data_IF_113219899056
#
_entry.id   IF_113219899056
#
_cell.length_a   1.000
_cell.length_b   1.000
_cell.length_c   1.000
_cell.angle_alpha   90.00
_cell.angle_beta   90.00
_cell.angle_gamma   90.00
#
_symmetry.space_group_name_H-M   'P 1'
#
loop_
_entity.id
_entity.type
_entity.pdbx_description
1 polymer ?
#
# COMPACT_ATOMS: atom_id res chain seq x y z
N UNK A 1 -12.76 6.51 -21.34
CA UNK A 1 -11.80 7.54 -21.33
C UNK A 1 -11.05 7.77 -19.64
N UNK A 2 -10.42 8.48 -18.91
CA UNK A 2 -10.06 9.56 -17.87
C UNK A 2 -10.87 10.68 -17.44
N UNK A 3 -11.01 10.46 -16.68
CA UNK A 3 -11.99 11.81 -15.88
C UNK A 3 -11.52 12.64 -14.70
N UNK A 4 -10.13 13.05 -14.41
CA UNK A 4 -9.70 13.92 -13.03
C UNK A 4 -11.04 14.45 -12.40
N UNK A 5 -11.77 13.87 -11.34
CA UNK A 5 -12.25 14.66 -10.77
C UNK A 5 -11.72 15.32 -9.26
N UNK A 6 -11.72 16.45 -8.84
CA UNK A 6 -11.50 17.42 -7.67
C UNK A 6 -12.24 17.03 -6.51
N UNK A 7 -13.41 16.93 -6.49
CA UNK A 7 -14.25 16.21 -5.16
C UNK A 7 -14.33 14.78 -5.72
N UNK A 8 -14.58 13.73 -4.84
CA UNK A 8 -15.48 12.77 -5.08
C UNK A 8 -16.92 12.42 -5.26
N UNK A 9 -17.47 13.54 -4.49
CA UNK A 9 -19.22 13.81 -4.94
C UNK A 9 -19.23 13.90 -6.54
N UNK A 10 -18.67 14.65 -6.83
CA UNK A 10 -19.00 14.90 -8.51
C UNK A 10 -18.54 13.51 -9.48
N UNK A 11 -17.85 12.89 -8.87
CA UNK A 11 -17.21 11.49 -9.09
C UNK A 11 -18.54 10.39 -8.95
N UNK A 12 -19.06 10.58 -8.13
CA UNK A 12 -20.11 9.03 -7.76
C UNK A 12 -21.24 9.94 -8.09
N UNK A 13 -21.85 10.82 -8.60
CA UNK A 13 -22.67 11.30 -9.17
C UNK A 13 -22.52 11.16 -11.08
N UNK A 14 -21.54 11.88 -11.24
CA UNK A 14 -21.28 10.89 -12.74
C UNK A 14 -21.51 9.64 -12.78
N UNK A 15 -21.01 9.00 -12.02
CA UNK A 15 -21.19 7.46 -12.30
C UNK A 15 -22.99 6.93 -12.25
N UNK A 16 -23.80 7.64 -11.16
CA UNK A 16 -25.19 7.54 -11.16
C UNK A 16 -25.99 7.85 -12.57
N UNK A 17 -25.15 9.14 -12.70
CA UNK A 17 -26.03 9.97 -14.36
C UNK A 17 -25.18 8.84 -15.89
N UNK A 18 -24.04 7.87 -15.71
CA UNK A 18 -23.70 7.19 -16.45
C UNK A 18 -22.38 8.12 -17.30
N UNK A 19 -22.16 9.03 -16.69
CA UNK A 19 -21.25 9.84 -17.52
C UNK A 19 -19.97 9.51 -17.53
N UNK A 20 -19.53 8.11 -16.12
CA UNK A 20 -18.32 7.62 -16.08
C UNK A 20 -18.99 6.20 -15.82
N UNK A 21 -18.08 5.06 -15.95
CA UNK A 21 -18.78 3.35 -16.11
C UNK A 21 -17.80 3.09 -14.84
N UNK A 22 -16.94 3.42 -14.51
CA UNK A 22 -15.79 2.97 -13.48
C UNK A 22 -14.82 4.56 -12.37
N UNK A 23 -15.42 4.08 -11.23
CA UNK A 23 -14.60 5.03 -10.09
C UNK A 23 -13.28 3.97 -9.81
N UNK A 24 -12.36 4.23 -10.07
CA UNK A 24 -11.22 3.22 -9.52
C UNK A 24 -10.57 3.87 -8.13
N UNK A 25 -10.31 2.75 -7.27
CA UNK A 25 -9.70 3.06 -5.83
C UNK A 25 -8.38 4.28 -5.67
N UNK A 26 -8.11 5.37 -6.64
CA UNK A 26 -7.83 6.60 -6.80
C UNK A 26 -6.71 6.87 -6.18
N UNK A 27 -6.01 7.68 -5.84
CA UNK A 27 -4.44 7.86 -5.52
C UNK A 27 -4.19 7.77 -3.98
N UNK A 28 -3.15 8.49 -3.32
CA UNK A 28 -2.98 8.72 -1.72
C UNK A 28 -3.87 10.02 -1.09
N UNK A 29 -4.67 10.53 -1.83
CA UNK A 29 -5.42 11.57 -1.63
C UNK A 29 -6.32 12.27 -2.20
N UNK A 30 -7.23 11.06 -3.34
CA UNK A 30 -8.45 10.57 -3.49
C UNK A 30 -9.05 9.72 -3.84
N UNK A 31 -10.44 8.96 -3.63
CA UNK A 31 -11.04 7.96 -3.69
C UNK A 31 -12.64 8.20 -3.25
N UNK A 32 -13.45 7.09 -2.93
CA UNK A 32 -14.54 6.99 -1.99
C UNK A 32 -14.04 7.28 -0.31
N UNK A 33 -14.79 8.08 0.21
CA UNK A 33 -15.06 7.59 1.46
C UNK A 33 -15.99 6.54 1.91
N UNK A 34 -15.48 5.93 3.43
CA UNK A 34 -17.11 5.24 3.35
C UNK A 34 -18.27 5.41 3.25
N UNK A 35 -18.85 6.74 3.48
CA UNK A 35 -20.29 7.06 3.41
C UNK A 35 -20.43 7.16 2.09
N UNK A 36 -19.65 7.83 1.08
CA UNK A 36 -19.94 7.47 -0.46
C UNK A 36 -19.90 6.19 -1.05
N UNK A 37 -18.99 5.07 -0.38
CA UNK A 37 -19.49 3.79 -0.91
C UNK A 37 -20.22 3.33 -0.95
N UNK A 38 -21.11 3.14 0.24
CA UNK A 38 -22.18 2.83 1.07
C UNK A 38 -23.75 3.51 0.58
N UNK A 39 -23.68 4.83 0.39
CA UNK A 39 -24.20 5.66 -0.44
C UNK A 39 -24.49 5.03 -2.14
N UNK A 40 -23.76 4.23 -2.24
CA UNK A 40 -23.70 3.92 -3.58
C UNK A 40 -24.13 2.34 -3.57
N UNK A 41 -24.94 1.77 -2.27
CA UNK A 41 -25.47 0.06 -1.96
C UNK A 41 -26.78 -0.11 -2.38
N UNK A 42 -27.33 1.21 -3.18
CA UNK A 42 -28.66 0.73 -3.41
C UNK A 42 -28.87 0.92 -5.25
N UNK A 43 -28.15 1.25 -5.72
CA UNK A 43 -28.07 2.66 -6.50
C UNK A 43 -28.00 1.09 -7.89
N UNK A 44 -28.89 0.77 -8.57
CA UNK A 44 -29.32 0.11 -9.59
C UNK A 44 -28.39 -0.15 -10.82
N UNK A 45 -27.72 -1.39 -10.96
CA UNK A 45 -27.00 -1.21 -11.79
C UNK A 45 -25.13 -0.99 -11.88
N UNK A 46 -25.06 -0.58 -10.11
CA UNK A 46 -23.47 -0.46 -10.07
C UNK A 46 -23.37 -1.91 -8.64
N UNK A 47 -22.11 -2.02 -8.87
CA UNK A 47 -21.88 -3.07 -8.49
C UNK A 47 -20.17 -2.16 -7.53
N UNK A 48 -20.20 -2.96 -6.51
CA UNK A 48 -19.16 -1.80 -5.50
C UNK A 48 -17.94 -2.92 -5.49
N UNK A 49 -16.79 -2.59 -5.24
CA UNK A 49 -15.58 -3.58 -4.97
C UNK A 49 -14.94 -2.37 -3.87
N UNK A 50 -14.86 -3.66 -2.92
CA UNK A 50 -13.99 -3.26 -1.46
C UNK A 50 -12.91 -3.94 -1.47
N UNK A 51 -12.05 -3.51 -2.48
CA UNK A 51 -10.71 -4.13 -2.03
C UNK A 51 -9.89 -3.81 -1.05
N UNK A 52 -9.16 -5.08 -0.99
CA UNK A 52 -7.64 -4.92 0.16
C UNK A 52 -6.69 -4.19 0.35
N UNK A 53 -6.74 -3.02 1.16
CA UNK A 53 -5.17 -2.50 0.94
C UNK A 53 -3.85 -2.37 0.56
N UNK A 54 -3.44 -2.79 -0.95
CA UNK A 54 -2.17 -3.12 -1.28
C UNK A 54 -1.58 -1.39 -0.56
N UNK A 55 -1.47 -0.76 -0.29
CA UNK A 55 -0.84 0.32 0.84
C UNK A 55 -0.78 0.25 1.94
N UNK A 56 0.50 0.56 2.73
CA UNK A 56 0.44 0.61 4.21
C UNK A 56 0.85 2.40 4.37
N UNK A 57 0.14 2.70 5.60
CA UNK A 57 0.54 3.70 5.93
C UNK A 57 1.45 3.65 7.05
N UNK A 58 2.24 4.66 7.77
CA UNK A 58 3.46 4.77 8.64
C UNK A 58 3.73 5.99 9.30
N UNK A 59 4.10 5.53 10.62
CA UNK A 59 4.80 6.43 11.42
C UNK A 59 6.52 6.50 11.36
N UNK A 60 6.88 6.80 10.28
CA UNK A 60 8.25 7.32 10.49
C UNK A 60 9.33 7.77 11.71
N UNK A 61 10.15 7.16 11.94
CA UNK A 61 10.99 7.76 13.45
C UNK A 61 12.38 8.33 12.89
N UNK A 62 13.28 9.02 13.06
CA UNK A 62 14.50 9.46 12.64
C UNK A 62 15.02 8.79 13.47
N UNK A 63 15.87 7.54 12.77
CA UNK A 63 16.72 6.42 13.88
C UNK A 63 18.17 6.93 14.26
N UNK A 64 18.14 7.95 14.01
CA UNK A 64 19.89 8.71 13.56
C UNK A 64 20.13 8.89 11.77
N UNK A 65 19.92 9.88 11.29
CA UNK A 65 19.77 9.96 9.64
C UNK A 65 21.02 9.72 9.61
N UNK A 66 22.00 9.13 8.32
CA UNK A 66 23.11 9.16 7.95
C UNK A 66 23.55 8.49 6.66
N UNK A 67 24.41 8.84 6.04
CA UNK A 67 24.53 8.65 4.33
C UNK A 67 25.10 6.85 4.76
N UNK A 68 25.63 6.47 3.17
CA UNK A 68 26.19 5.24 3.21
C UNK A 68 27.02 5.31 3.87
N UNK A 69 28.38 6.34 4.03
CA UNK A 69 28.90 6.02 4.32
C UNK A 69 29.83 6.45 6.07
N UNK A 70 28.29 6.66 6.63
CA UNK A 70 28.16 6.79 8.13
C UNK A 70 28.32 7.96 8.25
N UNK A 71 28.19 9.31 7.77
CA UNK A 71 28.59 10.91 7.94
C UNK A 71 27.18 11.13 8.21
N UNK A 72 27.06 11.44 9.64
CA UNK A 72 25.58 11.68 10.17
C UNK A 72 25.05 13.01 9.44
N UNK A 73 23.59 13.40 8.81
CA UNK A 73 22.97 14.66 8.63
C UNK A 73 21.98 14.62 9.55
N UNK A 74 21.05 15.67 8.89
CA UNK A 74 20.06 16.25 9.55
C UNK A 74 20.00 16.67 11.01
N UNK A 75 19.27 16.59 11.50
CA UNK A 75 18.91 17.53 13.04
C UNK A 75 17.19 16.19 13.83
N UNK A 76 17.39 15.28 13.21
CA UNK A 76 16.67 14.06 14.20
C UNK A 76 17.13 14.04 15.79
N UNK A 77 16.21 14.52 16.81
CA UNK A 77 15.95 14.25 18.26
C UNK A 77 16.67 12.83 18.57
N UNK A 78 17.83 13.15 19.36
CA UNK A 78 18.96 12.20 20.12
C UNK A 78 18.67 10.68 20.08
N UNK A 79 17.11 10.67 21.41
CA UNK A 79 16.31 10.00 22.11
C UNK A 79 15.48 9.09 21.01
N UNK A 80 15.20 9.30 19.83
CA UNK A 80 15.24 8.55 18.81
C UNK A 80 16.29 7.22 18.18
N UNK A 81 16.92 7.73 18.69
CA UNK A 81 18.29 6.62 18.23
C UNK A 81 18.38 5.23 18.90
N UNK A 82 17.67 5.14 20.33
CA UNK A 82 17.11 4.47 21.15
C UNK A 82 16.20 3.43 20.74
N UNK A 83 16.55 2.42 20.35
CA UNK A 83 15.17 1.32 19.77
C UNK A 83 14.01 0.99 20.99
N UNK A 84 14.68 1.36 22.17
CA UNK A 84 13.62 1.22 23.43
C UNK A 84 12.44 2.27 23.31
N UNK A 85 13.00 3.34 22.80
CA UNK A 85 12.16 4.79 22.95
C UNK A 85 10.95 4.15 21.59
N UNK A 86 11.97 4.01 20.62
CA UNK A 86 10.84 3.76 19.31
C UNK A 86 10.04 2.76 19.52
N UNK A 87 9.85 1.53 20.38
CA UNK A 87 9.69 0.65 20.17
C UNK A 87 8.43 0.87 21.14
N UNK A 88 8.72 1.75 22.35
CA UNK A 88 7.65 2.29 23.28
C UNK A 88 6.51 3.13 22.40
N UNK A 89 6.92 3.99 21.11
CA UNK A 89 6.10 4.70 20.93
C UNK A 89 5.35 3.52 19.92
N UNK A 90 5.45 2.81 19.23
CA UNK A 90 5.32 1.89 18.44
C UNK A 90 3.84 1.21 19.44
N UNK A 91 4.33 0.57 20.59
CA UNK A 91 3.20 0.54 22.01
C UNK A 91 2.26 1.49 22.90
N UNK A 92 2.77 2.44 22.09
CA UNK A 92 1.96 3.99 22.05
C UNK A 92 0.58 3.99 20.89
N UNK A 93 0.87 3.07 19.92
CA UNK A 93 -0.32 3.83 18.76
C UNK A 93 -1.38 2.79 18.77
N UNK A 94 -2.54 3.46 19.43
CA UNK A 94 -3.81 2.20 18.68
C UNK A 94 -4.13 2.47 17.16
N UNK A 95 -3.66 1.58 16.81
CA UNK A 95 -3.57 1.14 15.46
C UNK A 95 -5.59 0.81 15.14
N UNK A 96 -6.01 0.59 16.09
CA UNK A 96 -7.80 -0.17 16.12
C UNK A 96 -8.45 1.44 15.93
N UNK A 97 -8.31 1.81 16.45
CA UNK A 97 -8.49 3.36 16.89
C UNK A 97 -8.17 4.02 15.41
N UNK A 98 -7.29 4.08 14.74
CA UNK A 98 -7.17 4.31 13.67
C UNK A 98 -8.21 3.39 12.71
N UNK A 99 -8.36 2.65 12.34
CA UNK A 99 -9.37 1.45 11.48
C UNK A 99 -10.80 2.04 12.12
N UNK A 100 -11.17 1.91 13.66
CA UNK A 100 -12.56 2.77 14.08
C UNK A 100 -12.97 3.84 13.49
N UNK A 101 -11.60 4.79 13.64
CA UNK A 101 -12.26 6.24 13.43
C UNK A 101 -11.46 7.08 13.05
N UNK A 102 -10.68 6.63 11.65
CA UNK A 102 -10.26 7.25 10.79
C UNK A 102 -10.69 7.13 9.69
N UNK A 103 -11.23 5.77 9.52
CA UNK A 103 -11.50 5.04 8.48
C UNK A 103 -12.84 4.48 8.29
N UNK A 104 -13.67 4.44 9.28
CA UNK A 104 -15.22 3.53 9.89
C UNK A 104 -14.99 2.55 9.48
N UNK A 105 -14.04 1.42 9.63
CA UNK A 105 -13.76 -0.10 9.43
C UNK A 105 -13.46 -0.26 7.86
N UNK A 106 -13.01 0.88 7.05
CA UNK A 106 -12.69 0.61 6.01
C UNK A 106 -11.04 0.47 5.65
N UNK A 107 -10.38 -0.26 6.25
CA UNK A 107 -9.28 -0.49 6.39
C UNK A 107 -9.00 -2.06 7.54
N UNK A 108 -7.45 -2.19 7.75
CA UNK A 108 -6.90 -3.46 8.22
C UNK A 108 -5.71 -3.09 9.41
N UNK A 109 -5.32 -3.43 10.57
CA UNK A 109 -4.46 -3.31 11.06
C UNK A 109 -3.20 -3.12 10.87
N UNK A 110 -2.28 -1.95 10.80
CA UNK A 110 -0.89 -2.35 10.28
C UNK A 110 -0.05 -3.16 11.05
N UNK A 111 0.34 -4.37 10.47
CA UNK A 111 1.50 -5.33 11.26
C UNK A 111 3.15 -4.84 10.85
N UNK A 112 3.03 -4.86 9.12
CA UNK A 112 4.13 -5.33 8.68
C UNK A 112 4.44 -4.34 7.43
N UNK A 113 5.64 -3.93 6.46
CA UNK A 113 5.39 -2.97 5.72
C UNK A 113 4.85 -3.48 4.24
N UNK A 114 4.84 -4.98 4.02
CA UNK A 114 3.83 -6.03 3.40
C UNK A 114 2.83 -6.24 3.46
N UNK A 115 1.45 -5.41 2.92
CA UNK A 115 0.08 -5.71 3.29
C UNK A 115 -0.45 -6.92 3.28
N UNK A 116 -1.16 -6.98 3.97
CA UNK A 116 -2.02 -8.69 3.67
C UNK A 116 -2.70 -8.76 2.46
N UNK A 117 -3.14 -8.19 1.42
CA UNK A 117 -3.58 -8.29 0.11
C UNK A 117 -2.78 -9.57 -0.65
N UNK A 118 -0.83 -9.57 0.02
CA UNK A 118 -0.11 -10.37 -0.55
C UNK A 118 0.50 -11.35 0.79
N UNK A 119 -0.73 -12.56 0.60
CA UNK A 119 -0.69 -13.39 2.04
C UNK A 119 1.03 -14.23 1.93
N UNK A 120 1.88 -14.88 0.49
CA UNK A 120 3.02 -15.24 0.72
C UNK A 120 4.05 -14.57 1.28
N UNK A 121 3.60 -13.19 1.08
CA UNK A 121 5.14 -12.35 1.41
C UNK A 121 4.09 -11.37 3.08
N UNK A 122 3.17 -11.53 3.38
CA UNK A 122 2.68 -10.83 4.53
C UNK A 122 3.23 -11.47 5.50
N UNK A 123 3.80 -10.69 6.56
CA UNK A 123 3.85 -11.27 7.84
C UNK A 123 3.32 -10.62 9.24
N UNK A 124 3.23 -11.24 10.07
CA UNK A 124 2.50 -10.43 11.26
C UNK A 124 3.11 -11.03 12.54
N UNK A 125 3.36 -9.80 13.40
CA UNK A 125 4.20 -10.26 14.90
C UNK A 125 2.88 -11.47 15.41
N UNK A 126 3.07 -12.29 15.94
CA UNK A 126 2.22 -12.86 16.81
C UNK A 126 2.37 -12.57 18.52
N UNK A 127 1.55 -12.74 19.06
CA UNK A 127 1.58 -12.52 20.63
C UNK A 127 2.58 -13.25 21.60
N UNK A 128 3.50 -13.12 22.36
CA UNK A 128 3.48 -11.70 23.09
C UNK A 128 4.87 -10.42 22.01
N UNK A 129 5.24 -11.19 20.90
CA UNK A 129 6.10 -10.29 20.38
C UNK A 129 4.95 -9.08 19.86
N UNK A 130 3.74 -9.52 19.44
CA UNK A 130 2.84 -7.78 19.13
C UNK A 130 2.73 -6.74 19.96
N UNK A 131 3.48 -5.57 19.31
CA UNK A 131 3.64 -4.60 20.00
C UNK A 131 1.73 -4.20 20.49
N UNK A 132 0.81 -4.58 20.50
CA UNK A 132 -0.48 -4.32 21.08
C UNK A 132 -0.33 -2.96 22.17
N UNK A 133 -1.68 -2.04 21.53
CA UNK A 133 -1.40 -1.03 22.18
C UNK A 133 -1.64 -0.73 23.89
N UNK A 134 -0.40 -0.57 24.68
CA UNK A 134 -0.70 -0.51 25.83
C UNK A 134 0.23 0.67 26.28
N UNK A 135 -0.43 1.80 26.64
CA UNK A 135 0.19 3.34 27.13
C UNK A 135 1.14 2.96 28.46
N UNK A 136 0.72 1.77 29.37
CA UNK A 136 1.41 1.77 30.88
C UNK A 136 2.82 0.56 30.34
N UNK A 137 2.56 -0.30 29.14
CA UNK A 137 3.87 -1.10 29.15
C UNK A 137 5.00 0.09 28.61
N UNK A 138 4.14 0.97 27.23
CA UNK A 138 5.06 1.80 27.03
C UNK A 138 5.61 2.90 27.90
N UNK A 139 4.95 3.54 28.96
CA UNK A 139 5.57 4.18 30.27
C UNK A 139 6.50 3.49 30.65
N UNK A 140 6.39 2.31 31.12
CA UNK A 140 7.47 1.26 31.98
C UNK A 140 8.45 0.89 31.15
N UNK A 141 8.35 1.20 30.02
CA UNK A 141 9.83 0.80 28.71
C UNK A 141 10.75 2.39 28.74
N UNK A 142 10.17 3.10 28.71
CA UNK A 142 10.58 4.28 28.65
C UNK A 142 10.75 4.74 29.88
N UNK A 143 10.64 4.38 30.98
CA UNK A 143 11.31 4.59 32.39
C UNK A 143 12.44 3.33 32.60
N UNK A 144 12.37 2.15 32.29
CA UNK A 144 13.21 1.53 32.36
C UNK A 144 14.61 1.69 31.34
N UNK A 145 14.33 2.47 30.39
CA UNK A 145 14.88 3.17 29.19
C UNK A 145 15.49 3.97 29.88
N UNK A 146 15.82 4.94 31.00
CA UNK A 146 16.40 6.30 31.70
C UNK A 146 15.92 7.37 31.18
N UNK A 147 14.67 7.74 30.75
CA UNK A 147 13.47 8.61 29.79
C UNK A 147 12.72 9.18 31.37
N UNK A 148 13.08 9.38 32.46
CA UNK A 148 12.05 9.77 33.51
C UNK A 148 11.49 11.37 33.17
N UNK A 149 10.00 11.04 34.04
CA UNK A 149 9.07 12.57 33.58
C UNK A 149 9.95 13.67 34.52
N UNK A 150 10.19 14.79 33.62
CA UNK A 150 10.82 15.70 34.59
C UNK A 150 9.08 16.40 35.44
N UNK A 151 9.65 17.55 35.91
CA UNK A 151 8.82 18.33 36.36
C UNK A 151 7.21 18.42 36.10
N UNK A 152 7.28 19.07 34.71
CA UNK A 152 6.44 19.73 33.44
C UNK A 152 5.63 18.34 32.93
N UNK A 153 5.79 17.15 33.80
CA UNK A 153 5.37 16.11 33.06
C UNK A 153 5.91 15.11 31.68
N UNK A 154 6.69 16.40 31.59
CA UNK A 154 7.76 15.66 29.47
C UNK A 154 8.43 14.60 30.04
N UNK A 155 9.13 13.64 29.44
CA UNK A 155 9.98 12.61 29.71
C UNK A 155 11.49 13.20 29.37
N UNK A 156 12.76 13.00 30.04
CA UNK A 156 13.80 13.68 29.80
C UNK A 156 14.71 12.56 28.98
N UNK A 157 15.71 12.99 28.44
CA UNK A 157 16.63 11.83 28.11
C UNK A 157 17.89 12.10 28.88
N UNK A 158 18.70 10.70 28.67
CA UNK A 158 19.84 10.82 29.21
C UNK A 158 20.92 12.17 28.98
N UNK A 159 20.65 12.79 27.91
CA UNK A 159 21.46 13.85 27.44
C UNK A 159 20.75 15.04 28.12
N UNK A 160 19.76 15.04 28.82
CA UNK A 160 19.24 16.44 30.02
C UNK A 160 18.20 16.72 28.65
N UNK A 161 17.81 15.92 27.22
CA UNK A 161 17.08 16.60 26.36
C UNK A 161 15.50 16.58 26.59
N UNK A 162 14.47 17.30 27.02
CA UNK A 162 12.95 17.18 26.90
C UNK A 162 12.52 16.17 25.40
N UNK A 163 11.70 15.45 25.57
CA UNK A 163 11.26 14.69 24.55
C UNK A 163 10.09 15.52 23.60
N UNK A 164 10.62 16.69 22.82
CA UNK A 164 10.19 16.95 22.15
C UNK A 164 9.91 16.70 20.72
N UNK A 165 9.07 16.07 19.94
CA UNK A 165 8.96 15.41 18.38
C UNK A 165 8.66 16.59 17.60
N UNK A 166 8.72 17.21 16.58
CA UNK A 166 8.54 17.49 15.38
C UNK A 166 7.28 16.36 14.75
N UNK A 167 6.60 16.14 14.19
CA UNK A 167 5.21 15.30 13.11
C UNK A 167 5.51 16.15 12.14
N UNK A 168 5.92 15.71 10.96
CA UNK A 168 5.60 16.05 9.64
C UNK A 168 4.17 15.20 9.22
N UNK A 169 3.74 15.85 8.00
CA UNK A 169 2.98 15.14 7.04
C UNK A 169 2.30 15.46 5.98
N UNK A 170 1.67 15.43 5.06
CA UNK A 170 0.75 15.94 3.85
C UNK A 170 -0.25 16.80 4.37
N UNK A 171 0.15 18.05 3.34
CA UNK A 171 -0.92 19.17 3.50
C UNK A 171 -2.06 19.11 2.48
N UNK A 172 -1.78 18.44 1.96
CA UNK A 172 -3.26 17.92 0.74
C UNK A 172 -3.43 16.91 1.60
N UNK A 173 -3.45 16.31 2.49
CA UNK A 173 -4.15 15.07 2.95
C UNK A 173 -4.86 15.23 4.74
N UNK A 174 -5.70 15.79 4.36
CA UNK A 174 -6.71 15.21 5.95
C UNK A 174 -6.64 14.43 6.85
N UNK A 175 -6.50 13.08 6.04
CA UNK A 175 -5.63 11.64 6.94
C UNK A 175 -4.97 12.47 7.77
N UNK A 176 -3.34 12.73 7.11
CA UNK A 176 -2.25 12.71 8.03
C UNK A 176 -2.55 13.47 8.90
N UNK A 177 -3.52 14.62 9.28
CA UNK A 177 -3.77 16.35 9.41
C UNK A 177 -4.67 15.49 10.95
N UNK A 178 -5.46 14.03 10.41
CA UNK A 178 -5.75 13.22 11.44
C UNK A 178 -5.07 12.65 12.16
N UNK A 179 -4.06 11.41 11.48
CA UNK A 179 -3.36 10.96 12.05
C UNK A 179 -2.41 11.68 13.16
N UNK A 180 -1.86 12.95 12.85
CA UNK A 180 -1.04 13.68 13.57
C UNK A 180 -1.80 14.23 14.72
N UNK A 181 -2.96 14.93 15.10
CA UNK A 181 -3.87 14.70 16.42
C UNK A 181 -3.48 13.52 17.01
N UNK A 182 -3.99 12.72 16.68
CA UNK A 182 -3.84 11.20 17.37
C UNK A 182 -2.78 10.87 18.15
N UNK A 183 -1.33 10.73 17.11
CA UNK A 183 -0.37 10.48 17.98
C UNK A 183 0.39 11.58 18.64
N UNK A 184 -0.44 13.15 18.56
CA UNK A 184 0.15 13.80 19.49
C UNK A 184 -0.65 13.40 20.98
N UNK A 185 -1.94 12.62 20.98
CA UNK A 185 -3.27 12.53 22.04
C UNK A 185 -1.88 11.23 22.80
N UNK A 186 -1.79 10.21 21.70
CA UNK A 186 -1.12 8.57 22.36
C UNK A 186 0.33 8.97 22.78
N UNK A 187 1.03 10.46 22.77
CA UNK A 187 2.71 10.28 23.27
C UNK A 187 2.34 11.21 24.00
N UNK A 188 1.34 12.04 24.30
CA UNK A 188 1.35 13.17 25.48
C UNK A 188 1.13 11.90 26.82
N UNK A 189 0.58 10.81 26.41
CA UNK A 189 -0.14 9.71 27.53
C UNK A 189 1.11 9.25 28.27
N UNK A 190 2.33 8.92 27.04
CA UNK A 190 3.00 8.73 27.29
C UNK A 190 4.07 9.65 27.94
N UNK A 191 4.08 10.89 27.83
CA UNK A 191 5.05 12.14 28.20
C UNK A 191 6.04 12.56 27.41
N UNK A 192 5.86 11.98 26.26
CA UNK A 192 6.63 13.04 24.92
C UNK A 192 5.43 13.92 24.31
N UNK A 193 5.97 15.20 24.43
CA UNK A 193 5.19 16.10 23.57
C UNK A 193 5.30 16.02 22.22
N UNK A 194 4.60 16.46 21.12
CA UNK A 194 4.32 15.60 19.75
C UNK A 194 4.03 17.57 19.34
N UNK A 195 4.39 18.14 18.15
CA UNK A 195 4.04 19.55 17.37
C UNK A 195 3.99 19.09 16.13
N UNK A 196 2.82 18.72 16.14
CA UNK A 196 2.52 18.51 14.47
C UNK A 196 2.04 19.30 13.38
N UNK A 197 2.97 19.52 12.02
CA UNK A 197 3.20 20.48 11.37
C UNK A 197 2.43 20.03 10.01
N UNK A 198 1.72 20.04 8.83
CA UNK A 198 1.56 19.84 7.88
C UNK A 198 2.30 20.47 6.89
N UNK A 199 3.12 19.79 5.59
CA UNK A 199 3.89 20.79 4.69
C UNK A 199 3.47 20.08 3.42
N UNK A 200 3.54 20.85 2.17
CA UNK A 200 3.74 20.30 1.01
C UNK A 200 4.19 19.07 0.64
N UNK A 201 3.69 18.09 -0.47
CA UNK A 201 4.43 16.80 -0.52
C UNK A 201 6.04 17.35 -0.97
N UNK A 202 6.11 18.11 -1.70
CA UNK A 202 7.68 17.81 -2.29
C UNK A 202 8.58 18.31 -1.04
N UNK A 203 7.71 19.60 0.25
CA UNK A 203 8.89 19.96 1.43
C UNK A 203 8.85 18.66 2.40
N UNK A 204 7.56 17.54 2.24
CA UNK A 204 7.70 16.47 3.48
C UNK A 204 9.31 15.83 2.40
N UNK A 205 9.61 15.53 1.14
CA UNK A 205 10.24 14.54 0.65
C UNK A 205 11.25 15.18 0.38
N UNK A 206 11.91 16.32 0.36
CA UNK A 206 12.74 17.17 0.93
C UNK A 206 13.43 16.59 2.23
N UNK A 207 12.39 16.87 3.18
CA UNK A 207 12.95 17.09 4.42
C UNK A 207 12.91 15.28 5.37
N UNK A 208 12.28 14.74 4.69
CA UNK A 208 12.69 13.11 4.38
C UNK A 208 13.57 12.73 4.24
N UNK A 209 14.25 12.91 2.88
CA UNK A 209 15.55 13.26 1.98
C UNK A 209 16.77 13.22 3.05
N UNK A 210 16.48 14.53 3.69
CA UNK A 210 17.51 15.65 4.30
C UNK A 210 17.78 14.72 5.66
N UNK A 211 16.95 14.06 6.14
CA UNK A 211 16.84 13.88 7.80
C UNK A 211 16.59 15.03 8.29
N UNK A 212 15.69 15.86 8.10
CA UNK A 212 15.17 16.90 9.15
C UNK A 212 14.10 17.02 9.88
N UNK A 213 13.43 16.05 10.65
CA UNK A 213 12.41 15.45 11.01
C UNK A 213 12.83 14.71 11.93
N UNK A 214 11.96 14.38 13.32
CA UNK A 214 11.63 13.11 14.26
C UNK A 214 11.13 12.41 13.93
N UNK A 215 9.36 13.06 13.57
CA UNK A 215 8.49 11.98 13.22
C UNK A 215 7.91 12.21 11.81
N UNK A 216 7.45 11.36 10.91
CA UNK A 216 6.89 11.93 9.51
C UNK A 216 6.09 10.99 9.79
N UNK A 217 4.83 11.20 8.49
CA UNK A 217 3.49 10.45 8.49
C UNK A 217 3.56 9.74 6.77
N UNK A 218 3.91 9.08 6.65
CA UNK A 218 4.03 8.26 5.20
C UNK A 218 3.04 7.43 4.64
N UNK A 219 3.60 6.87 3.55
CA UNK A 219 3.29 5.70 3.15
C UNK A 219 3.44 4.98 2.18
N UNK A 220 3.44 3.86 1.40
CA UNK A 220 4.19 3.07 0.25
C UNK A 220 2.92 2.06 -0.33
N UNK A 221 3.03 1.66 -1.49
CA UNK A 221 2.17 1.10 -2.43
C UNK A 221 2.93 0.22 -2.56
N UNK A 222 2.73 -1.03 -2.23
CA UNK A 222 3.34 -2.40 -2.35
C UNK A 222 3.06 -2.86 -3.67
N UNK A 223 3.99 -3.66 -4.69
CA UNK A 223 3.96 -4.85 -5.65
C UNK A 223 3.29 -6.44 -4.71
N UNK A 224 3.04 -6.96 -6.43
CA UNK A 224 2.89 -8.42 -5.69
C UNK A 224 4.25 -9.11 -5.77
N UNK A 225 5.55 -8.82 -6.20
CA UNK A 225 6.68 -8.47 -5.57
C UNK A 225 7.14 -7.46 -4.70
N UNK A 226 7.40 -8.09 -3.24
CA UNK A 226 7.84 -6.90 -2.65
C UNK A 226 9.46 -6.32 -2.51
N UNK A 227 10.07 -7.10 -3.69
CA UNK A 227 11.66 -6.68 -3.31
C UNK A 227 11.84 -5.20 -3.48
N UNK A 228 11.10 -4.01 -4.39
CA UNK A 228 11.37 -3.00 -4.64
C UNK A 228 11.02 -2.21 -2.97
N UNK A 229 10.07 -2.68 -1.77
CA UNK A 229 9.74 -1.49 -1.06
C UNK A 229 11.02 -2.31 0.08
N UNK A 230 11.00 -3.71 0.25
CA UNK A 230 12.33 -4.04 1.15
C UNK A 230 13.68 -3.25 0.81
N UNK A 231 13.68 -3.00 -0.17
CA UNK A 231 15.06 -2.84 -0.32
C UNK A 231 15.10 -1.01 -0.14
N UNK A 232 14.38 -0.27 0.27
CA UNK A 232 14.60 0.99 0.74
C UNK A 232 15.10 1.01 1.87
N UNK A 233 15.00 0.12 2.61
CA UNK A 233 15.32 0.10 3.93
C UNK A 233 16.60 -0.92 4.14
N UNK A 234 17.57 -1.24 3.24
CA UNK A 234 19.08 -1.36 3.09
C UNK A 234 19.93 -0.23 3.71
N UNK A 235 20.85 -0.27 4.26
CA UNK A 235 21.74 0.37 4.46
C UNK A 235 22.12 1.01 2.79
N UNK A 236 22.35 0.67 1.74
CA UNK A 236 22.39 1.25 0.24
C UNK A 236 21.83 1.96 -0.09
N UNK A 237 20.02 2.44 0.35
CA UNK A 237 19.26 3.36 -0.24
C UNK A 237 19.63 4.75 0.29
N UNK A 238 20.70 4.68 1.54
CA UNK A 238 20.87 5.81 2.01
C UNK A 238 21.34 6.92 1.01
N UNK A 239 21.15 8.53 1.19
CA UNK A 239 22.21 9.40 0.50
C UNK A 239 23.42 9.32 0.33
N UNK A 240 23.90 9.21 -0.44
CA UNK A 240 25.70 9.57 -0.26
C UNK A 240 26.08 10.55 0.35
N UNK A 241 27.42 11.34 0.32
CA UNK A 241 28.45 12.21 1.05
C UNK A 241 27.35 13.67 0.63
N UNK A 242 27.25 13.91 -0.66
CA UNK A 242 26.62 15.16 -1.41
C UNK A 242 24.89 15.12 -1.15
N UNK A 243 24.18 14.32 -0.24
CA UNK A 243 23.00 14.81 -0.11
C UNK A 243 22.12 13.90 -0.92
N UNK A 244 22.90 13.46 -1.76
CA UNK A 244 22.06 12.76 -3.46
C UNK A 244 21.91 11.16 -3.44
N UNK A 245 21.29 10.78 -4.39
CA UNK A 245 21.40 9.25 -4.44
C UNK A 245 20.01 8.61 -4.43
N UNK A 246 19.92 7.35 -3.84
CA UNK A 246 18.63 6.43 -3.52
C UNK A 246 17.51 7.35 -2.34
N UNK A 247 16.38 7.09 -2.33
CA UNK A 247 15.24 7.28 -1.46
C UNK A 247 15.36 6.54 -0.06
N UNK A 248 15.67 6.52 1.13
CA UNK A 248 15.61 5.51 1.96
C UNK A 248 14.56 5.77 2.60
N UNK A 249 13.62 5.21 2.81
CA UNK A 249 12.24 4.64 3.98
C UNK A 249 12.53 5.44 5.38
N UNK A 250 13.65 5.22 5.96
CA UNK A 250 13.86 6.21 7.38
C UNK A 250 15.43 6.05 7.87
N UNK A 251 16.44 6.01 7.19
CA UNK A 251 17.45 5.66 7.18
C UNK A 251 17.88 4.44 7.72
N UNK A 252 17.33 3.79 8.49
CA UNK A 252 17.34 2.42 8.96
C UNK A 252 19.02 1.69 7.84
N UNK A 253 19.60 1.25 8.73
CA UNK A 253 20.65 0.40 8.50
C UNK A 253 21.23 -0.63 9.25
N UNK A 254 20.99 -1.75 8.95
CA UNK A 254 21.12 -3.04 10.05
C UNK A 254 22.06 -4.12 8.91
N UNK A 255 23.31 -4.44 9.18
CA UNK A 255 23.80 -5.38 8.13
C UNK A 255 23.10 -7.03 8.48
N UNK A 256 22.34 -7.03 9.38
CA UNK A 256 21.35 -8.23 9.18
C UNK A 256 20.12 -8.76 8.29
N UNK A 257 19.53 -7.28 8.18
CA UNK A 257 18.92 -7.02 7.51
C UNK A 257 18.80 -7.07 5.76
N UNK A 258 20.42 -6.01 5.65
CA UNK A 258 21.09 -6.23 4.21
C UNK A 258 21.50 -7.77 3.93
N UNK A 259 22.14 -8.62 4.84
CA UNK A 259 22.24 -9.98 4.49
C UNK A 259 20.80 -10.87 4.08
N UNK A 260 19.64 -10.43 4.55
CA UNK A 260 18.46 -11.54 4.71
C UNK A 260 18.38 -10.28 3.15
N UNK A 261 18.43 -9.35 2.72
CA UNK A 261 18.00 -8.81 1.19
C UNK A 261 18.94 -9.43 0.13
N UNK A 262 20.47 -9.70 0.77
CA UNK A 262 21.06 -10.32 -0.93
C UNK A 262 20.75 -11.69 -0.63
N UNK A 263 20.30 -11.85 0.61
CA UNK A 263 19.57 -13.46 0.42
C UNK A 263 18.30 -13.96 -0.09
N UNK A 264 17.59 -13.16 -0.03
CA UNK A 264 16.18 -13.37 -0.63
C UNK A 264 16.25 -13.01 -1.99
N UNK A 265 16.93 -11.87 -2.75
CA UNK A 265 17.47 -11.63 -4.02
C UNK A 265 18.10 -13.05 -4.78
N UNK A 266 18.68 -13.86 -3.91
CA UNK A 266 19.23 -15.15 -4.90
C UNK A 266 18.37 -16.21 -4.44
N UNK A 267 17.58 -16.95 -3.62
CA UNK A 267 16.89 -17.03 -3.56
C UNK A 267 15.60 -17.46 -4.67
N UNK A 268 15.88 -18.66 -5.10
CA UNK A 268 14.69 -19.25 -6.65
C UNK A 268 13.91 -20.37 -5.99
N UNK A 269 14.14 -20.89 -4.43
CA UNK A 269 12.43 -21.20 -4.31
C UNK A 269 11.47 -20.12 -3.39
N UNK A 270 10.39 -20.24 -4.21
CA UNK A 270 9.31 -19.23 -3.66
C UNK A 270 8.89 -19.48 -1.95
N UNK A 271 9.12 -20.13 -1.52
CA UNK A 271 8.91 -20.74 -0.01
C UNK A 271 9.89 -20.26 0.98
N UNK A 272 11.14 -20.31 0.65
CA UNK A 272 12.03 -20.16 1.30
C UNK A 272 12.31 -18.37 1.15
N UNK A 273 12.32 -17.72 0.14
CA UNK A 273 12.39 -16.61 -0.33
C UNK A 273 10.92 -15.96 0.56
N UNK A 274 10.05 -16.47 0.66
CA UNK A 274 8.94 -15.99 1.36
C UNK A 274 9.66 -16.19 3.29
N UNK A 275 10.37 -17.12 3.58
CA UNK A 275 10.57 -16.69 5.25
C UNK A 275 12.01 -16.16 5.13
N UNK A 276 12.40 -15.91 4.21
CA UNK A 276 13.33 -14.56 4.00
C UNK A 276 12.64 -13.32 4.41
N UNK A 277 12.05 -12.87 3.71
CA UNK A 277 11.22 -11.32 3.48
C UNK A 277 10.43 -11.71 4.89
N UNK A 278 9.64 -12.51 5.60
CA UNK A 278 9.32 -12.32 6.58
C UNK A 278 10.33 -12.27 7.91
N UNK A 279 11.72 -12.66 7.64
CA UNK A 279 12.76 -12.46 8.56
C UNK A 279 12.88 -10.98 8.81
N UNK A 280 12.74 -10.09 7.34
CA UNK A 280 13.07 -8.98 7.68
C UNK A 280 12.00 -8.21 7.71
N UNK A 281 10.83 -8.38 7.71
CA UNK A 281 9.76 -7.66 8.15
C UNK A 281 9.97 -7.91 9.44
N UNK A 282 10.25 -9.12 10.34
CA UNK A 282 10.17 -9.55 11.91
C UNK A 282 11.59 -7.98 12.49
N UNK A 283 12.72 -8.39 11.13
CA UNK A 283 13.90 -7.41 11.89
C UNK A 283 13.78 -5.86 12.03
N UNK A 284 12.65 -5.38 10.82
CA UNK A 284 12.22 -3.94 10.95
C UNK A 284 11.07 -3.23 12.01
N UNK A 285 10.31 -5.11 12.87
CA UNK A 285 9.80 -4.67 13.59
C UNK A 285 10.32 -4.83 15.14
N UNK A 286 11.48 -5.61 15.48
CA UNK A 286 12.24 -5.47 16.24
C UNK A 286 13.16 -4.08 16.55
N UNK A 287 13.45 -3.92 15.36
CA UNK A 287 14.25 -2.39 15.15
C UNK A 287 13.38 -0.88 15.44
N UNK A 288 12.05 -1.30 14.76
CA UNK A 288 11.21 -0.40 15.30
C UNK A 288 11.79 1.31 13.85
N UNK A 289 12.30 1.18 13.07
CA UNK A 289 12.69 2.40 12.55
C UNK A 289 11.39 3.28 12.11
N UNK A 290 9.78 2.36 12.07
CA UNK A 290 8.44 2.71 11.34
C UNK A 290 7.77 1.90 12.33
N UNK A 291 6.51 2.73 12.60
CA UNK A 291 5.34 2.15 13.07
C UNK A 291 4.39 2.36 12.14
N UNK A 292 4.61 0.98 11.10
CA UNK A 292 3.33 0.81 10.43
C UNK A 292 1.82 1.03 11.22
N UNK A 293 1.16 2.09 10.60
CA UNK A 293 -0.21 2.30 11.38
C UNK A 293 -1.87 1.39 10.71
N UNK A 294 -1.57 1.34 9.44
CA UNK A 294 -3.08 1.06 8.87
C UNK A 294 -2.55 0.35 7.51
N UNK A 295 -3.49 -0.43 6.65
CA UNK A 295 -3.50 -0.74 5.52
C UNK A 295 -5.00 -0.10 5.37
N UNK A 296 -5.02 0.95 4.41
CA UNK A 296 -6.90 1.40 3.99
C UNK A 296 -7.11 0.31 2.88
N UNK A 297 -8.51 0.33 3.06
CA UNK A 297 -9.01 -0.34 1.93
C UNK A 297 -9.37 0.77 0.11
N UNK A 298 -9.59 -0.31 -0.36
CA UNK A 298 -9.49 0.73 -1.96
C UNK A 298 -10.99 0.86 -1.77
N UNK A 299 -11.69 1.59 -2.48
CA UNK A 299 -13.33 1.93 -2.56
C UNK A 299 -13.35 1.99 -4.10
N UNK A 300 -13.99 1.12 -4.55
CA UNK A 300 -14.15 1.14 -5.72
C UNK A 300 -15.63 0.95 -6.20
N UNK A 301 -16.08 1.18 -7.37
CA UNK A 301 -17.34 1.10 -7.88
C UNK A 301 -17.94 1.46 -9.42
N UNK A 302 -18.49 0.09 -10.57
CA UNK A 302 -18.55 0.33 -11.63
C UNK A 302 -20.04 -0.04 -12.26
N UNK A 303 -19.96 0.07 -13.02
CA UNK A 303 -21.48 0.23 -14.21
C UNK A 303 -21.71 -1.25 -14.72
N UNK A 304 -22.34 -2.05 -13.38
CA UNK A 304 -22.96 -3.56 -13.72
C UNK A 304 -23.64 -3.98 -15.05
N UNK A 305 -24.29 -3.21 -15.21
CA UNK A 305 -25.05 -2.75 -16.01
C UNK A 305 -24.74 -2.54 -17.36
N UNK A 306 -23.63 -2.09 -17.52
CA UNK A 306 -22.55 -1.91 -18.89
C UNK A 306 -21.84 -2.96 -18.42
N UNK A 307 -21.45 -3.11 -17.90
CA UNK A 307 -19.83 -4.50 -18.05
C UNK A 307 -20.12 -5.53 -17.14
N UNK A 308 -19.22 -6.78 -17.33
CA UNK A 308 -19.59 -7.60 -16.76
C UNK A 308 -18.35 -7.55 -15.84
N UNK A 309 -18.34 -8.44 -14.83
CA UNK A 309 -17.37 -8.20 -13.20
C UNK A 309 -15.74 -7.98 -14.20
N UNK A 310 -14.99 -6.90 -13.57
CA UNK A 310 -14.03 -6.52 -14.06
C UNK A 310 -13.05 -7.72 -13.38
N UNK A 311 -12.04 -8.10 -13.57
CA UNK A 311 -10.82 -8.97 -12.62
C UNK A 311 -9.87 -7.97 -11.43
N UNK A 312 -10.00 -8.33 -10.22
CA UNK A 312 -8.99 -7.70 -9.44
C UNK A 312 -7.48 -8.26 -9.32
N UNK A 313 -7.05 -7.75 -8.66
CA UNK A 313 -5.35 -7.64 -8.61
C UNK A 313 -5.06 -6.96 -6.89
N UNK A 314 -4.09 -8.50 -6.25
CA UNK A 314 -4.11 -9.87 -6.62
C UNK A 314 -5.98 -10.70 -6.80
N UNK A 315 -6.04 -11.61 -7.16
CA UNK A 315 -7.23 -12.29 -7.17
C UNK A 315 -7.37 -13.56 -6.09
N UNK A 316 -8.43 -13.55 -4.71
CA UNK A 316 -9.35 -12.79 -4.72
C UNK A 316 -9.20 -11.22 -3.99
N UNK A 317 -10.27 -10.58 -3.69
CA UNK A 317 -9.98 -9.22 -2.92
C UNK A 317 -9.33 -7.99 -3.37
N UNK A 318 -8.95 -8.09 -4.43
CA UNK A 318 -7.88 -7.11 -4.81
C UNK A 318 -8.31 -5.61 -5.45
N UNK A 319 -7.70 -4.66 -6.08
CA UNK A 319 -8.28 -3.55 -7.03
C UNK A 319 -8.49 -3.94 -8.32
N UNK A 320 -9.43 -3.54 -9.19
CA UNK A 320 -9.70 -3.19 -10.49
C UNK A 320 -8.29 -2.36 -10.97
N UNK A 321 -8.43 -1.03 -10.14
CA UNK A 321 -7.36 0.01 -10.92
C UNK A 321 -6.40 0.62 -9.97
N UNK A 322 -4.83 0.68 -10.58
CA UNK A 322 -4.16 1.52 -9.87
C UNK A 322 -2.70 0.75 -10.53
N UNK A 323 -1.59 1.26 -9.79
CA UNK A 323 -0.20 0.30 -9.72
C UNK A 323 -0.32 -1.08 -10.06
N UNK A 324 -1.34 -2.16 -9.69
CA UNK A 324 -0.57 -3.46 -9.73
C UNK A 324 -0.53 -4.04 -11.59
N UNK A 325 -1.61 -3.24 -12.30
CA UNK A 325 -1.50 -3.84 -13.53
C UNK A 325 -2.49 -3.20 -14.46
N UNK A 326 -2.95 -3.51 -15.57
CA UNK A 326 -3.58 -3.09 -16.48
C UNK A 326 -4.60 -4.33 -16.72
N UNK A 327 -4.59 -5.45 -15.88
CA UNK A 327 -5.49 -6.50 -16.20
C UNK A 327 -6.94 -6.35 -16.14
N UNK A 328 -7.26 -5.15 -14.81
CA UNK A 328 -8.41 -4.71 -14.53
C UNK A 328 -9.57 -4.15 -15.68
N UNK A 329 -8.67 -3.27 -16.44
CA UNK A 329 -8.88 -2.60 -17.71
C UNK A 329 -8.94 -3.44 -18.67
N UNK A 330 -8.02 -4.24 -19.12
CA UNK A 330 -8.01 -5.52 -19.95
C UNK A 330 -9.18 -6.22 -20.26
N UNK A 331 -9.65 -6.80 -18.96
CA UNK A 331 -10.90 -7.82 -18.28
C UNK A 331 -12.33 -7.30 -18.66
N UNK A 332 -12.55 -5.74 -18.64
CA UNK A 332 -13.37 -4.88 -18.85
C UNK A 332 -14.28 -5.63 -20.29
N UNK A 333 -15.29 -6.26 -20.28
CA UNK A 333 -16.40 -6.47 -20.98
C UNK A 333 -17.94 -5.72 -21.77
N UNK A 334 -17.80 -5.48 -22.04
CA UNK A 334 -19.59 -4.54 -22.06
C UNK A 334 -20.04 -5.56 -22.67
N UNK A 335 -21.76 -5.44 -21.74
CA UNK A 335 -22.32 -6.86 -21.89
C UNK A 335 -23.58 -6.85 -23.20
N UNK A 336 -22.98 -5.34 -23.88
CA UNK A 336 -23.95 -6.08 -25.20
C UNK A 336 -25.00 -6.54 -25.73
N UNK A 337 -25.91 -5.59 -25.29
CA UNK A 337 -27.59 -5.86 -26.13
C UNK A 337 -28.38 -7.37 -26.52
N UNK A 338 -28.70 -7.78 -25.05
CA UNK A 338 -29.50 -8.88 -24.94
C UNK A 338 -30.40 -9.49 -26.46
N UNK A 339 -30.31 -9.11 -27.63
CA UNK A 339 -31.92 -8.86 -28.63
C UNK A 339 -30.63 -9.28 -29.81
N UNK A 340 -29.45 -9.31 -30.34
CA UNK A 340 -28.84 -9.35 -32.03
C UNK A 340 -28.50 -9.99 -32.03
N UNK A 341 -27.78 -11.01 -30.67
CA UNK A 341 -27.17 -12.52 -30.95
C UNK A 341 -27.75 -13.67 -31.48
N UNK A 342 -29.06 -13.42 -31.18
CA UNK A 342 -29.23 -14.58 -31.86
C UNK A 342 -30.13 -14.46 -33.27
N UNK A 343 -29.68 -13.55 -33.65
CA UNK A 343 -30.83 -12.84 -35.08
C UNK A 343 -29.34 -13.33 -36.04
N UNK A 344 -27.81 -12.73 -35.46
CA UNK A 344 -26.62 -13.15 -36.56
C UNK A 344 -26.45 -14.71 -36.48
N UNK A 345 -26.55 -15.36 -34.75
CA UNK A 345 -25.97 -17.12 -34.77
C UNK A 345 -26.87 -17.95 -35.93
N UNK A 346 -27.66 -17.65 -36.50
CA UNK A 346 -28.48 -18.02 -37.67
C UNK A 346 -28.30 -17.74 -38.87
N UNK A 347 -27.48 -16.51 -39.47
CA UNK A 347 -27.04 -16.50 -40.26
C UNK A 347 -25.90 -17.01 -40.62
N UNK A 348 -24.80 -16.97 -39.54
CA UNK A 348 -23.04 -17.67 -39.77
C UNK A 348 -23.21 -18.82 -39.81
N UNK A 349 -23.98 -19.17 -39.32
CA UNK A 349 -24.52 -20.81 -39.53
C UNK A 349 -24.18 -21.25 -40.50
N UNK A 350 -25.78 -21.00 -41.60
CA UNK A 350 -25.56 -20.90 -42.91
C UNK A 350 -24.70 -20.95 -43.87
N UNK A 351 -24.03 -19.93 -43.59
CA UNK A 351 -22.62 -19.34 -44.41
C UNK A 351 -21.65 -20.44 -44.45
N UNK A 352 -21.21 -20.77 -43.10
CA UNK A 352 -20.23 -21.61 -42.84
C UNK A 352 -20.13 -22.80 -43.13
N UNK A 353 -21.03 -23.73 -43.37
CA UNK A 353 -21.89 -24.95 -44.03
C UNK A 353 -21.55 -24.57 -45.75
N UNK A 354 -22.05 -24.05 -46.13
CA UNK A 354 -21.73 -23.99 -47.44
C UNK A 354 -20.45 -23.79 -48.22
N UNK A 355 -19.29 -22.63 -47.48
CA UNK A 355 -17.95 -22.76 -47.34
C UNK A 355 -16.90 -24.12 -46.95
N UNK A 356 -17.34 -25.06 -46.24
CA UNK A 356 -16.87 -26.28 -45.87
C UNK A 356 -17.13 -27.32 -46.43
N UNK A 357 -18.56 -27.32 -47.15
CA UNK A 357 -18.97 -28.09 -48.31
C UNK A 357 -18.38 -27.85 -49.26
N UNK A 358 -17.95 -26.63 -50.14
CA UNK A 358 -17.08 -26.20 -51.18
C UNK A 358 -15.65 -26.46 -51.14
N UNK A 359 -15.05 -26.27 -49.89
CA UNK A 359 -13.42 -27.11 -50.11
C UNK A 359 -13.06 -28.47 -49.84
N UNK A 360 -14.65 -29.34 -49.27
CA UNK A 360 -14.04 -30.76 -49.60
C UNK A 360 -14.49 -31.32 -50.72
N UNK A 361 -15.65 -30.61 -51.08
CA UNK A 361 -15.57 -30.80 -52.80
C UNK A 361 -14.53 -30.57 -53.82
N UNK A 362 -13.88 -29.77 -53.61
CA UNK A 362 -12.83 -29.59 -54.11
C UNK A 362 -11.69 -30.22 -54.15
N UNK A 363 -11.33 -30.36 -52.73
CA UNK A 363 -10.23 -31.65 -52.17
C UNK A 363 -9.94 -32.69 -52.91
N UNK A 364 -11.41 -33.02 -52.88
CA UNK A 364 -12.33 -34.64 -53.34
C UNK A 364 -11.79 -34.50 -54.82
N UNK A 365 -12.12 -33.62 -55.68
CA UNK A 365 -11.88 -33.80 -57.23
C UNK A 365 -10.40 -33.78 -57.54
N UNK A 366 -9.58 -32.59 -56.61
CA UNK A 366 -8.27 -32.68 -57.14
C UNK A 366 -7.43 -33.98 -56.73
N UNK A 367 -7.97 -34.64 -55.63
CA UNK A 367 -7.46 -36.40 -55.23
C UNK A 367 -7.69 -37.46 -56.60
N UNK A 368 -9.00 -37.01 -57.23
CA UNK A 368 -9.07 -38.16 -58.21
C UNK A 368 -8.57 -37.74 -59.75
N UNK A 369 -8.15 -36.01 -59.63
CA UNK A 369 -6.71 -36.19 -60.69
C UNK A 369 -5.68 -36.51 -60.47
N UNK A 370 -5.00 -36.48 -59.54
CA UNK A 370 -4.13 -36.58 -59.15
C UNK A 370 -3.03 -38.74 -59.39
N UNK A 371 -4.72 -39.13 -59.39
CA UNK A 371 -4.12 -40.83 -59.07
C UNK A 371 -4.45 -41.36 -60.81
N UNK A 372 -4.72 -40.37 -61.65
CA UNK A 372 -4.70 -40.91 -63.39
C UNK A 372 -3.49 -40.66 -64.11
N UNK A 373 -2.21 -39.84 -63.81
CA UNK A 373 -1.13 -39.54 -64.90
C UNK A 373 0.02 -40.37 -64.71
N UNK A 374 -0.20 -41.78 -63.98
CA UNK A 374 0.76 -42.79 -63.14
C UNK A 374 0.25 -44.03 -64.36
N UNK A 375 -0.29 -43.90 -65.31
CA UNK A 375 -0.68 -45.38 -66.16
C UNK A 375 -0.85 -45.38 -67.64
N UNK A 376 0.45 -44.75 -68.28
CA UNK A 376 0.76 -45.65 -69.38
C UNK A 376 1.73 -45.76 -69.24
#
# INVERSE_FOLDING_TARGET
QFVLFTNTDAAVQALRRGEVDLIGAGSTSGGMTPAQFEALADDPGVTRNRATGRRYFELLMNPGAATREGIPIGDGHPALVDVRVRQAIDRGIDRDALVRRLLDGYGQRGASIVPPVYPRYHWSPSDPAERRFDPGAANRMLDAAGYPRGPDGVRVGPDGQALRFRLIGRGERAEDARVGQFVRGWLADLGIVVAPRMVSGAALDEMTTDGSYDLAISSWGVNPDPDYILSLHTCGQRPGPDGRGSTTASFFCDARYDALYARQLAELDPGRRAGLVEQMQQRLHDQAPTVVLLYKNALEAYRSDRFAPFQVQPDPGGVITGQNGYWGFYSARPLAAREDADRTAIGVGAAALVVLGGLTAVLLIRRRRAGADERE
#
